data_IF_960522123145
#
_entry.id   IF_960522123145
#
_cell.length_a   1.000
_cell.length_b   1.000
_cell.length_c   1.000
_cell.angle_alpha   90.00
_cell.angle_beta   90.00
_cell.angle_gamma   90.00
#
_symmetry.space_group_name_H-M   'P 1'
#
loop_
_entity.id
_entity.type
_entity.pdbx_description
1 polymer ?
#
# COMPACT_ATOMS: atom_id res chain seq x y z
N UNK A 1 -7.51 -2.03 -8.28
CA UNK A 1 -6.08 -2.01 -8.53
C UNK A 1 -5.28 -0.85 -7.84
N UNK A 2 -5.74 0.03 -8.21
CA UNK A 2 -4.95 1.41 -7.80
C UNK A 2 -5.68 1.78 -6.34
N UNK A 3 -6.81 1.69 -5.73
CA UNK A 3 -6.83 2.36 -4.56
C UNK A 3 -6.17 1.22 -3.62
N UNK A 4 -6.14 -0.08 -4.07
CA UNK A 4 -5.10 -1.51 -3.25
C UNK A 4 -4.08 -0.68 -3.08
N UNK A 5 -3.05 0.08 -4.18
CA UNK A 5 -1.74 0.86 -3.54
C UNK A 5 -2.10 1.76 -2.40
N UNK A 6 -3.30 2.37 -1.86
CA UNK A 6 -3.30 3.56 -1.17
C UNK A 6 -3.79 2.85 0.11
N UNK A 7 -4.53 1.86 0.23
CA UNK A 7 -5.35 1.15 1.04
C UNK A 7 -4.17 -0.05 1.61
N UNK A 8 -3.32 -1.06 1.05
CA UNK A 8 -2.40 -2.02 1.76
C UNK A 8 -0.94 -0.87 2.76
N UNK A 9 -0.48 0.17 2.37
CA UNK A 9 0.28 0.32 3.49
C UNK A 9 -0.27 1.13 4.58
N UNK A 10 -1.55 1.87 4.13
CA UNK A 10 -2.48 2.14 5.32
C UNK A 10 -2.61 1.73 5.87
N UNK A 11 -3.03 0.25 6.54
CA UNK A 11 -3.23 -0.42 6.70
C UNK A 11 -2.15 -1.39 7.78
N UNK A 12 -0.89 -1.52 7.15
CA UNK A 12 0.08 -1.90 7.23
C UNK A 12 0.45 -1.03 8.66
N UNK A 13 -0.08 0.30 8.25
CA UNK A 13 0.46 1.52 9.18
C UNK A 13 -0.11 1.70 10.38
N UNK A 14 -1.79 1.23 10.19
CA UNK A 14 -3.06 1.76 11.21
C UNK A 14 -2.44 0.08 12.41
N UNK A 15 -2.57 -1.05 11.67
CA UNK A 15 -1.93 -2.19 12.25
C UNK A 15 -0.43 -2.16 13.18
N UNK A 16 0.56 -1.43 12.64
CA UNK A 16 1.98 -0.97 13.50
C UNK A 16 1.13 -0.27 14.44
N UNK A 17 0.62 0.75 14.03
CA UNK A 17 0.42 2.00 15.15
C UNK A 17 -0.55 1.67 16.41
N UNK A 18 -1.48 1.37 15.78
CA UNK A 18 -2.89 0.81 17.05
C UNK A 18 -2.39 -0.32 18.20
N UNK A 19 -2.10 -1.73 16.98
CA UNK A 19 -1.65 -2.36 17.87
C UNK A 19 -0.16 -3.03 18.06
N UNK A 20 0.67 -1.67 18.57
CA UNK A 20 1.85 -2.19 18.53
C UNK A 20 2.40 -2.76 19.94
N UNK A 21 1.63 -2.53 20.81
CA UNK A 21 1.48 -3.74 22.34
C UNK A 21 1.69 -4.72 22.60
N UNK A 22 0.24 -5.11 21.08
CA UNK A 22 0.47 -6.92 20.90
C UNK A 22 1.37 -7.64 19.85
N UNK A 23 1.89 -6.58 19.11
CA UNK A 23 2.72 -6.98 18.07
C UNK A 23 4.25 -7.34 18.40
N UNK A 24 4.29 -6.28 19.08
CA UNK A 24 5.69 -5.87 19.65
C UNK A 24 6.43 -5.03 18.31
N UNK A 25 7.94 -4.74 18.97
CA UNK A 25 8.65 -4.34 17.06
C UNK A 25 9.18 -4.98 16.39
N UNK A 26 9.62 -6.29 17.08
CA UNK A 26 9.98 -7.06 15.46
C UNK A 26 8.68 -7.72 14.66
N UNK A 27 7.52 -7.91 15.31
CA UNK A 27 6.11 -7.49 13.99
C UNK A 27 5.80 -6.44 13.67
N UNK A 28 5.75 -5.33 14.19
CA UNK A 28 5.68 -4.23 14.06
C UNK A 28 6.48 -4.39 12.49
N UNK A 29 7.51 -4.46 12.43
CA UNK A 29 8.83 -3.90 11.22
C UNK A 29 8.60 -5.03 10.26
N UNK A 30 7.93 -6.00 10.65
CA UNK A 30 7.98 -7.29 9.35
C UNK A 30 6.39 -6.65 8.97
N UNK A 31 5.23 -6.27 9.55
CA UNK A 31 4.34 -6.17 8.77
C UNK A 31 4.39 -4.66 7.56
N UNK A 32 5.02 -4.04 8.54
CA UNK A 32 4.96 -2.48 7.46
C UNK A 32 6.35 -2.87 6.19
N UNK A 33 6.97 -3.33 6.45
CA UNK A 33 8.32 -3.59 5.86
C UNK A 33 7.38 -4.72 4.46
N UNK A 34 6.82 -5.72 5.03
CA UNK A 34 5.94 -6.63 3.69
C UNK A 34 4.42 -5.84 3.14
N UNK A 35 4.63 -4.85 3.91
CA UNK A 35 3.12 -4.23 3.21
C UNK A 35 3.58 -3.15 2.06
N UNK A 36 5.10 -2.51 2.54
CA UNK A 36 5.71 -1.34 1.44
C UNK A 36 6.10 -2.43 0.01
N UNK A 37 7.17 -3.66 0.64
CA UNK A 37 7.53 -4.28 -0.28
C UNK A 37 6.38 -4.91 -1.13
N UNK A 38 5.34 -5.65 -1.25
CA UNK A 38 4.09 -5.82 -1.96
C UNK A 38 3.14 -4.70 -2.53
N UNK A 39 3.59 -3.49 -1.82
CA UNK A 39 3.04 -2.63 -2.62
C UNK A 39 3.66 -1.59 -3.38
N UNK A 40 4.85 -2.05 -3.60
CA UNK A 40 6.00 -1.65 -4.53
C UNK A 40 5.73 -2.35 -5.69
N UNK A 41 5.73 -3.84 -5.69
CA UNK A 41 5.22 -4.94 -6.84
C UNK A 41 4.34 -4.48 -7.69
N UNK A 42 3.11 -3.98 -7.19
CA UNK A 42 2.12 -3.52 -7.49
C UNK A 42 1.98 -1.95 -8.09
N UNK A 43 2.79 -1.00 -7.43
CA UNK A 43 3.18 0.11 -8.48
C UNK A 43 3.62 0.20 -9.48
N UNK A 44 4.68 -1.17 -9.65
CA UNK A 44 5.19 -1.39 -11.11
C UNK A 44 4.41 -1.88 -12.15
N UNK A 45 3.29 -2.76 -11.75
CA UNK A 45 2.67 -2.73 -12.41
C UNK A 45 1.11 -1.88 -13.13
N UNK A 46 1.02 -1.24 -11.72
CA UNK A 46 0.16 0.24 -12.06
C UNK A 46 0.57 1.33 -13.09
N UNK A 47 2.60 1.44 -13.01
CA UNK A 47 2.97 2.18 -13.98
C UNK A 47 3.72 1.97 -15.75
N UNK A 48 3.49 0.14 -15.95
CA UNK A 48 3.50 -0.01 -17.13
C UNK A 48 2.10 0.10 -17.53
N UNK A 49 0.97 -0.25 -16.79
CA UNK A 49 -0.38 0.30 -17.86
C UNK A 49 -0.87 1.28 -17.48
N UNK A 50 -0.30 2.39 -16.68
CA UNK A 50 -0.74 4.16 -17.01
C UNK A 50 0.13 4.64 -17.65
N UNK A 51 1.16 4.54 -17.36
CA UNK A 51 2.37 5.07 -18.18
C UNK A 51 2.81 4.71 -19.65
N UNK A 52 2.68 3.28 -20.50
CA UNK A 52 2.57 2.77 -21.31
C UNK A 52 1.70 3.02 -22.25
N UNK A 53 0.55 2.58 -21.48
CA UNK A 53 -1.00 2.55 -22.56
C UNK A 53 -1.65 4.00 -22.25
N UNK A 54 -0.91 4.83 -21.48
CA UNK A 54 -1.37 6.17 -21.97
C UNK A 54 -2.75 6.17 -22.11
N UNK A 55 -3.49 5.44 -20.37
CA UNK A 55 -5.15 5.73 -20.59
C UNK A 55 -4.82 6.44 -18.79
N UNK A 56 -5.28 7.29 -18.81
CA UNK A 56 -5.07 7.84 -17.33
C UNK A 56 -6.37 8.22 -16.48
N UNK A 57 -6.44 6.82 -15.30
CA UNK A 57 -7.14 6.69 -15.02
C UNK A 57 -7.70 8.06 -13.20
N UNK A 58 -8.60 8.35 -13.07
CA UNK A 58 -8.91 9.32 -11.92
C UNK A 58 -9.72 8.42 -11.30
N UNK A 59 -9.22 8.78 -9.92
CA UNK A 59 -9.62 7.91 -8.51
C UNK A 59 -10.58 9.47 -8.31
N UNK A 60 -11.66 8.89 -7.82
CA UNK A 60 -12.49 10.16 -7.28
C UNK A 60 -12.61 10.12 -5.80
N UNK A 61 -11.75 10.08 -4.53
CA UNK A 61 -11.52 9.55 -3.36
C UNK A 61 -12.60 9.98 -2.63
N UNK A 62 -12.95 11.18 -2.52
CA UNK A 62 -13.90 12.19 -1.92
C UNK A 62 -14.70 12.85 -2.50
N UNK A 63 -16.10 13.30 -2.27
CA UNK A 63 -16.86 14.03 -3.25
C UNK A 63 -17.21 15.68 -2.29
#
# INVERSE_FOLDING_TARGET
MYLTLIILPLLGSIVSGFFGRKIGITGSHIITCGSVITTTFLAIIAFFEVGFNNIPVTINVAR
#
